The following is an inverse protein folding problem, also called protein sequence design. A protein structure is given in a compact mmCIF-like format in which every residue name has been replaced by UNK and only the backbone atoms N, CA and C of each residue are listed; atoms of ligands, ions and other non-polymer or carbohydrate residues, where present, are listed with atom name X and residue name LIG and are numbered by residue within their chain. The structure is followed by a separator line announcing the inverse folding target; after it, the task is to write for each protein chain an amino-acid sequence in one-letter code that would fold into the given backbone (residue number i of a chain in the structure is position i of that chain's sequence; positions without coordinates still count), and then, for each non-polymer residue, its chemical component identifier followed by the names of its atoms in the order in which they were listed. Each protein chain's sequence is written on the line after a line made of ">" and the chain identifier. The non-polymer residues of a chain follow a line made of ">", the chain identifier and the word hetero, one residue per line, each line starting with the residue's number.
data_IF_063299402917
#
_entry.id   IF_063299402917
#
_cell.length_a   1.000
_cell.length_b   1.000
_cell.length_c   1.000
_cell.angle_alpha   90.00
_cell.angle_beta   90.00
_cell.angle_gamma   90.00
#
_symmetry.space_group_name_H-M   'P 1'
#
loop_
_entity.id
_entity.type
_entity.pdbx_description
1 polymer ?
#
# COMPACT_ATOMS: atom_id res chain seq x y z
N UNK A 1 -23.56 -1.33 -8.20
CA UNK A 1 -22.64 -1.31 -6.85
C UNK A 1 -21.31 -0.82 -6.85
N UNK A 2 -20.96 0.26 -6.66
CA UNK A 2 -19.50 0.91 -6.17
C UNK A 2 -18.39 -0.53 -6.20
N UNK A 3 -17.49 -0.85 -7.57
CA UNK A 3 -16.59 -1.58 -6.91
C UNK A 3 -15.83 -0.29 -5.46
N UNK A 4 -15.42 -1.10 -4.81
CA UNK A 4 -14.11 -1.51 -3.48
C UNK A 4 -13.25 -1.78 -4.07
N UNK A 5 -12.29 -1.46 -4.60
CA UNK A 5 -11.63 -2.39 -4.74
C UNK A 5 -10.01 -2.38 -3.38
N UNK A 6 -9.96 -3.37 -2.87
CA UNK A 6 -9.54 -3.55 -1.64
C UNK A 6 -7.77 -3.70 -2.50
N UNK A 7 -6.81 -3.35 -2.33
CA UNK A 7 -5.40 -3.31 -2.58
C UNK A 7 -4.84 -3.69 -1.30
N UNK A 8 -4.33 -5.10 -1.03
CA UNK A 8 -3.94 -5.59 -0.06
C UNK A 8 -2.26 -5.35 -0.31
N UNK A 9 -1.44 -5.31 0.35
CA UNK A 9 0.13 -5.32 0.46
C UNK A 9 0.76 -6.72 -0.79
N UNK A 10 -0.24 -7.43 -0.81
CA UNK A 10 0.18 -8.09 -2.18
C UNK A 10 -1.14 -7.60 -3.33
N UNK A 11 -0.49 -6.80 -4.37
CA UNK A 11 -1.30 -5.75 -5.64
C UNK A 11 -2.44 -6.83 -6.32
N UNK A 12 -3.82 -6.30 -5.37
CA UNK A 12 -4.95 -7.01 -6.22
C UNK A 12 -5.87 -5.77 -6.95
N UNK A 13 -4.33 -5.28 -7.68
CA UNK A 13 -5.23 -4.40 -8.90
C UNK A 13 -6.05 -5.19 -9.76
N UNK A 14 -7.40 -4.63 -9.99
CA UNK A 14 -8.06 -5.13 -11.17
C UNK A 14 -6.85 -5.53 -12.57
N UNK A 15 -7.28 -6.70 -13.31
CA UNK A 15 -5.49 -7.07 -14.11
C UNK A 15 -5.44 -6.17 -15.18
N UNK A 16 -4.84 -4.75 -15.52
CA UNK A 16 -3.81 -4.63 -16.58
C UNK A 16 -2.61 -5.78 -16.41
N UNK A 17 -2.44 -6.31 -18.39
CA UNK A 17 -1.39 -7.45 -18.51
C UNK A 17 -0.14 -7.02 -17.81
N UNK A 18 0.55 -7.11 -16.68
CA UNK A 18 1.85 -6.87 -16.61
C UNK A 18 2.73 -7.63 -17.32
N UNK A 19 3.55 -7.48 -18.59
CA UNK A 19 4.28 -8.07 -19.15
C UNK A 19 6.03 -8.21 -18.04
N UNK A 20 5.99 -9.39 -18.28
CA UNK A 20 7.03 -9.71 -17.55
C UNK A 20 8.55 -9.08 -18.29
N UNK A 21 8.87 -8.44 -19.07
CA UNK A 21 9.54 -8.13 -19.23
C UNK A 21 10.02 -6.47 -19.32
N UNK A 22 10.24 -5.47 -17.93
CA UNK A 22 11.74 -4.60 -18.46
C UNK A 22 11.53 -4.35 -16.72
N UNK A 23 12.69 -4.43 -15.99
CA UNK A 23 13.34 -3.56 -15.43
C UNK A 23 12.88 -2.77 -14.51
N UNK A 24 12.39 -2.07 -14.06
CA UNK A 24 12.39 -0.75 -13.52
C UNK A 24 11.99 0.65 -14.17
N UNK A 25 10.26 1.08 -13.90
CA UNK A 25 9.68 2.11 -13.63
C UNK A 25 9.27 2.79 -15.30
N UNK A 26 9.45 2.19 -15.88
CA UNK A 26 8.87 2.78 -17.14
C UNK A 26 7.69 2.03 -17.67
N UNK A 27 6.83 2.42 -17.96
CA UNK A 27 5.51 2.45 -19.18
C UNK A 27 4.55 1.54 -18.41
N UNK A 28 3.09 1.90 -17.69
CA UNK A 28 2.39 1.25 -18.35
C UNK A 28 1.77 1.27 -19.41
N UNK A 29 2.09 0.18 -20.14
CA UNK A 29 1.28 -0.13 -21.52
C UNK A 29 0.06 -0.13 -21.76
N UNK A 30 -0.94 0.26 -21.70
CA UNK A 30 -2.61 -0.30 -22.02
C UNK A 30 -2.41 -0.97 -23.35
N UNK A 31 -2.80 -2.50 -22.76
CA UNK A 31 -2.79 -3.42 -23.40
C UNK A 31 -4.41 -3.64 -23.29
N UNK A 32 -5.17 -3.24 -24.30
CA UNK A 32 -6.31 -3.29 -24.54
C UNK A 32 -6.61 -5.02 -24.70
N UNK A 33 -7.29 -5.54 -24.22
CA UNK A 33 -6.96 -7.24 -23.97
C UNK A 33 -7.60 -7.85 -25.65
N UNK A 34 -6.64 -8.61 -26.10
CA UNK A 34 -7.66 -9.27 -27.17
C UNK A 34 -8.89 -9.90 -26.81
N UNK A 35 -10.15 -9.79 -27.76
CA UNK A 35 -11.11 -9.82 -27.58
C UNK A 35 -11.41 -11.50 -27.42
N UNK A 36 -11.14 -12.10 -26.17
CA UNK A 36 -11.11 -13.70 -25.37
C UNK A 36 -10.93 -13.91 -24.04
N UNK A 37 -9.71 -13.20 -23.64
CA UNK A 37 -9.09 -13.70 -22.49
C UNK A 37 -9.80 -13.14 -21.28
N UNK A 38 -10.90 -14.06 -20.18
CA UNK A 38 -11.24 -13.30 -19.21
C UNK A 38 -10.39 -12.73 -18.36
N UNK A 39 -10.40 -11.79 -17.52
CA UNK A 39 -9.75 -10.42 -16.64
C UNK A 39 -9.76 -11.65 -15.55
N UNK A 40 -8.55 -11.67 -14.96
CA UNK A 40 -8.30 -12.18 -13.41
C UNK A 40 -9.34 -11.72 -12.54
N UNK A 41 -10.22 -12.43 -11.81
CA UNK A 41 -10.55 -11.80 -10.25
C UNK A 41 -9.56 -11.47 -9.46
N UNK A 42 -8.28 -11.57 -9.43
CA UNK A 42 -7.50 -11.44 -8.20
C UNK A 42 -6.26 -11.65 -8.64
N UNK A 43 -5.06 -10.90 -8.34
CA UNK A 43 -3.63 -11.35 -9.16
C UNK A 43 -2.71 -11.09 -7.38
N UNK A 44 -1.29 -11.42 -7.92
CA UNK A 44 -0.08 -11.14 -6.90
C UNK A 44 0.73 -10.92 -7.52
N UNK A 45 1.98 -10.08 -7.32
CA UNK A 45 2.54 -9.83 -7.94
C UNK A 45 4.23 -9.84 -6.54
N UNK A 46 5.16 -11.04 -7.55
CA UNK A 46 6.41 -11.48 -7.51
C UNK A 46 7.09 -10.41 -7.51
N UNK A 47 7.47 -8.97 -7.10
CA UNK A 47 8.37 -8.51 -7.14
C UNK A 47 9.22 -8.19 -6.48
N UNK A 48 10.47 -7.43 -6.36
CA UNK A 48 11.51 -6.40 -5.99
C UNK A 48 12.31 -5.99 -6.66
N UNK A 49 13.21 -4.36 -5.86
CA UNK A 49 13.18 -4.20 -4.43
C UNK A 49 11.42 -3.64 -4.01
N UNK A 50 11.49 -3.81 -2.71
CA UNK A 50 10.02 -3.16 -1.80
C UNK A 50 9.75 -1.77 -2.07
N UNK A 51 8.80 -1.17 -2.02
CA UNK A 51 8.16 0.34 -2.28
C UNK A 51 7.78 0.92 -1.04
N UNK A 52 6.98 0.68 -0.10
CA UNK A 52 6.13 1.45 0.59
C UNK A 52 6.89 1.61 1.98
N UNK A 53 8.45 2.05 1.77
CA UNK A 53 9.30 3.16 2.62
C UNK A 53 9.74 4.14 1.21
N UNK A 54 10.19 3.84 0.09
CA UNK A 54 10.13 5.18 -0.51
C UNK A 54 9.43 5.82 -0.65
N UNK A 55 9.29 7.69 -0.64
CA UNK A 55 8.90 8.41 -0.23
C UNK A 55 9.26 9.42 -1.24
N UNK A 56 8.67 10.49 -1.63
CA UNK A 56 8.76 11.41 -2.92
C UNK A 56 10.11 12.11 -3.43
N UNK A 57 11.26 11.86 -2.64
CA UNK A 57 12.57 12.69 -2.86
C UNK A 57 13.47 11.45 -2.41
N UNK A 58 12.65 10.54 -1.79
CA UNK A 58 13.94 9.59 -0.39
C UNK A 58 13.94 8.39 -0.69
N UNK A 59 14.81 7.21 -0.85
CA UNK A 59 14.85 6.12 -1.29
C UNK A 59 15.31 5.38 0.28
N UNK A 60 14.97 4.39 0.67
CA UNK A 60 15.64 4.34 1.95
C UNK A 60 14.65 2.60 2.64
N UNK A 61 14.82 1.51 3.32
CA UNK A 61 14.82 0.57 3.69
C UNK A 61 14.78 -0.10 2.35
N UNK A 62 15.13 -0.23 1.70
CA UNK A 62 15.85 -1.31 -0.02
C UNK A 62 14.83 -0.78 -0.63
N UNK A 63 13.83 0.54 -0.59
CA UNK A 63 12.81 1.03 -1.20
C UNK A 63 13.23 1.93 -2.11
N UNK A 64 12.91 2.13 -3.58
CA UNK A 64 13.46 3.40 -4.83
C UNK A 64 12.51 4.13 -5.01
N UNK A 65 11.55 3.01 -5.08
CA UNK A 65 10.08 3.77 -5.77
C UNK A 65 8.72 2.35 -5.50
N UNK A 66 8.03 3.34 -4.90
CA UNK A 66 6.77 2.95 -4.37
C UNK A 66 6.03 2.55 -5.26
N UNK A 67 6.28 1.19 -5.55
CA UNK A 67 5.48 0.53 -6.76
C UNK A 67 3.23 0.52 -6.18
N UNK A 68 3.06 0.30 -5.03
CA UNK A 68 1.78 0.80 -4.18
C UNK A 68 1.62 1.95 -4.89
N UNK A 69 2.05 2.79 -4.40
CA UNK A 69 1.61 3.98 -3.94
C UNK A 69 1.58 4.44 -6.13
N UNK A 70 2.14 4.54 -6.70
CA UNK A 70 2.32 4.87 -8.41
C UNK A 70 0.96 4.06 -8.90
N UNK A 71 0.89 2.59 -8.22
CA UNK A 71 -0.57 2.10 -9.14
C UNK A 71 -1.55 2.71 -8.51
N UNK A 72 -1.69 3.09 -7.34
CA UNK A 72 -3.04 3.63 -7.00
C UNK A 72 -3.24 5.06 -7.52
N UNK A 73 -2.09 6.26 -7.92
CA UNK A 73 -2.30 6.98 -8.10
C UNK A 73 -3.04 6.93 -9.89
N UNK A 74 -2.06 5.95 -10.85
CA UNK A 74 -2.41 5.28 -12.17
C UNK A 74 -3.93 5.05 -11.96
N UNK A 75 -4.24 4.22 -10.57
CA UNK A 75 -6.02 3.64 -11.12
C UNK A 75 -6.74 5.37 -10.77
N UNK A 76 -6.63 6.02 -10.09
CA UNK A 76 -7.58 7.56 -10.08
C UNK A 76 -7.01 8.18 -11.32
N UNK A 77 -5.68 8.21 -11.71
CA UNK A 77 -5.99 8.92 -12.91
C UNK A 77 -6.09 8.79 -14.49
N UNK A 78 -6.20 7.44 -14.30
CA UNK A 78 -6.29 6.89 -15.67
C UNK A 78 -7.73 6.05 -15.92
N UNK A 79 -8.37 5.64 -14.87
CA UNK A 79 -9.77 4.70 -14.88
C UNK A 79 -10.88 5.36 -13.78
N UNK A 80 -10.00 6.52 -13.55
CA UNK A 80 -11.48 7.52 -12.37
C UNK A 80 -12.03 6.66 -11.41
N UNK A 81 -10.88 5.61 -10.86
CA UNK A 81 -11.66 5.07 -9.35
C UNK A 81 -11.34 5.55 -8.26
N UNK A 82 -13.01 5.57 -7.89
CA UNK A 82 -13.39 6.91 -6.48
C UNK A 82 -12.95 6.44 -5.20
N UNK A 83 -12.49 4.85 -5.01
CA UNK A 83 -12.18 5.45 -3.44
C UNK A 83 -11.14 3.70 -4.49
N UNK A 84 -10.22 3.61 -3.06
CA UNK A 84 -8.97 2.67 -3.05
C UNK A 84 -8.55 2.74 -1.47
N UNK A 85 -8.93 0.89 -1.14
CA UNK A 85 -8.05 0.51 0.03
C UNK A 85 -6.93 -0.08 0.06
N UNK A 86 -5.64 0.72 0.67
CA UNK A 86 -4.17 0.31 0.67
C UNK A 86 -4.12 -0.58 2.36
N UNK A 87 -3.93 -1.84 2.69
CA UNK A 87 -3.98 -2.23 3.59
C UNK A 87 -2.10 -3.08 3.16
N UNK A 88 -1.45 -2.44 4.51
CA UNK A 88 -0.22 -2.57 4.25
C UNK A 88 0.45 -3.53 6.04
N UNK A 89 0.63 -4.87 5.70
CA UNK A 89 1.06 -5.83 6.90
C UNK A 89 2.20 -6.47 6.71
N UNK A 90 2.89 -5.53 6.17
CA UNK A 90 4.98 -5.68 6.49
C UNK A 90 5.10 -5.15 8.07
N UNK A 91 5.82 -5.63 8.14
CA UNK A 91 5.75 -5.41 10.23
C UNK A 91 6.33 -3.94 10.09
N UNK A 92 7.44 -3.65 8.98
CA UNK A 92 7.60 -2.17 9.26
C UNK A 92 6.49 -1.02 8.45
N UNK A 93 6.31 -0.26 9.25
CA UNK A 93 5.23 1.00 9.09
C UNK A 93 5.74 1.85 7.52
N UNK A 94 4.69 1.47 6.20
CA UNK A 94 4.75 2.05 4.70
C UNK A 94 4.90 3.60 4.84
N UNK A 95 6.55 4.51 5.79
CA UNK A 95 5.99 5.57 5.66
C UNK A 95 5.83 6.63 4.07
N UNK A 96 6.58 6.24 3.20
CA UNK A 96 6.10 6.18 2.06
C UNK A 96 5.20 6.26 0.98
N UNK A 97 4.07 5.74 1.61
CA UNK A 97 3.01 5.26 1.14
C UNK A 97 1.82 6.18 1.70
N UNK A 98 1.56 5.92 3.41
CA UNK A 98 1.36 6.79 4.11
C UNK A 98 1.66 8.40 3.41
N UNK A 99 2.92 8.63 3.06
CA UNK A 99 2.98 10.34 2.59
C UNK A 99 2.33 10.42 1.28
N UNK A 100 2.49 9.70 0.48
CA UNK A 100 1.63 10.04 -0.75
C UNK A 100 0.10 9.99 -0.87
N UNK A 101 -1.02 9.82 0.54
CA UNK A 101 -2.14 9.78 0.23
C UNK A 101 -2.35 10.41 1.63
N UNK A 102 -1.47 11.17 2.16
CA UNK A 102 -1.82 11.78 3.65
C UNK A 102 -3.08 12.46 3.67
N UNK A 103 -3.21 13.01 2.59
CA UNK A 103 -3.70 14.18 2.76
C UNK A 103 -5.52 14.34 1.40
N UNK A 104 -5.26 12.56 1.07
CA UNK A 104 -5.98 12.31 -0.18
C UNK A 104 -7.45 11.32 0.92
N UNK A 105 -8.67 11.87 0.35
CA UNK A 105 -9.72 11.54 1.23
C UNK A 105 -10.35 9.99 0.54
N UNK A 106 -9.70 10.04 -0.76
CA UNK A 106 -9.94 8.68 -2.02
C UNK A 106 -9.33 7.55 -1.63
N UNK A 107 -8.02 7.53 -0.79
CA UNK A 107 -7.15 6.49 -0.79
C UNK A 107 -7.29 6.33 0.70
N UNK A 108 -7.70 5.28 1.06
CA UNK A 108 -7.69 4.57 2.57
C UNK A 108 -6.42 3.97 2.68
N UNK A 109 -5.67 4.63 3.40
CA UNK A 109 -4.47 3.53 4.05
C UNK A 109 -4.38 3.04 4.99
N UNK A 110 -4.27 1.85 5.40
CA UNK A 110 -3.73 0.86 7.04
C UNK A 110 -3.05 0.64 6.98
N UNK A 111 -2.00 0.54 8.11
CA UNK A 111 -0.74 -0.34 8.41
C UNK A 111 -0.79 -0.85 9.23
N UNK A 112 -0.38 -1.91 9.22
CA UNK A 112 0.14 -2.82 11.01
C UNK A 112 1.25 -3.39 10.91
N UNK A 113 1.94 -2.21 12.35
CA UNK A 113 3.45 -2.33 11.89
C UNK A 113 3.70 -2.35 13.43
N UNK A 114 4.75 -3.22 13.80
CA UNK A 114 5.87 -2.84 15.01
C UNK A 114 6.04 -1.73 14.97
N UNK A 115 5.74 -0.78 16.28
CA UNK A 115 6.25 0.38 16.66
C UNK A 115 6.65 0.60 17.88
N UNK A 116 6.30 0.12 18.81
CA UNK A 116 7.54 0.14 20.13
C UNK A 116 7.82 1.97 20.01
N UNK A 117 6.42 2.24 20.28
CA UNK A 117 6.74 3.90 20.59
C UNK A 117 8.46 4.80 19.70
N UNK A 118 7.72 4.52 18.60
CA UNK A 118 9.18 4.65 17.86
C UNK A 118 10.38 4.08 17.45
N UNK A 119 10.48 3.20 18.78
CA UNK A 119 11.83 2.60 18.44
C UNK A 119 12.25 1.35 17.66
N UNK A 120 11.02 1.15 16.93
CA UNK A 120 11.40 0.16 15.84
C UNK A 120 11.38 0.50 14.58
N UNK A 121 12.40 0.36 13.54
CA UNK A 121 12.35 1.08 12.27
C UNK A 121 11.14 1.00 11.30
N UNK A 122 10.84 1.96 10.35
CA UNK A 122 11.40 3.28 10.64
C UNK A 122 11.30 4.59 11.61
N UNK A 123 10.51 4.25 12.55
CA UNK A 123 10.11 5.31 13.80
C UNK A 123 8.98 6.12 13.54
N UNK A 124 8.54 5.80 12.42
CA UNK A 124 7.18 7.09 12.09
C UNK A 124 5.78 5.79 12.05
N UNK A 125 5.08 6.46 11.77
CA UNK A 125 3.18 5.77 12.35
C UNK A 125 3.16 5.73 13.42
N UNK A 126 3.15 6.87 14.07
CA UNK A 126 2.06 6.64 15.34
C UNK A 126 0.97 6.48 15.08
N UNK A 127 -0.31 5.79 16.00
CA UNK A 127 -1.33 6.25 16.16
C UNK A 127 -2.33 7.24 16.07
N UNK A 128 -1.53 8.43 16.41
CA UNK A 128 -2.47 9.89 16.49
C UNK A 128 -1.71 10.51 14.83
N UNK A 129 -1.22 10.05 13.88
CA UNK A 129 -0.94 10.15 12.67
C UNK A 129 -2.66 9.77 11.38
N UNK A 130 -3.70 10.61 11.63
CA UNK A 130 -4.54 10.15 11.19
C UNK A 130 -4.90 11.08 9.78
N UNK A 131 -4.21 11.32 9.45
CA UNK A 131 -4.25 12.40 7.73
C UNK A 131 -4.20 13.65 7.88
N UNK A 132 -4.46 14.32 7.11
CA UNK A 132 -4.57 15.90 7.11
C UNK A 132 -5.28 16.19 5.75
N UNK A 133 -5.52 17.58 6.27
CA UNK A 133 -6.77 18.37 5.27
C UNK A 133 -8.23 17.58 4.71
N UNK A 134 -8.31 17.42 3.97
CA UNK A 134 -9.50 16.45 3.85
C UNK A 134 -9.20 14.79 3.86
N UNK A 135 -7.66 14.69 4.00
CA UNK A 135 -7.88 12.74 4.20
C UNK A 135 -7.83 12.99 5.89
N UNK A 136 -8.05 13.46 6.58
CA UNK A 136 -8.60 13.46 8.31
C UNK A 136 -9.03 12.37 8.11
N UNK A 137 -8.69 10.35 9.10
CA UNK A 137 -9.52 9.65 9.24
C UNK A 137 -9.17 8.89 8.15
N UNK A 138 -8.44 9.23 6.87
CA UNK A 138 -8.30 8.15 5.43
C UNK A 138 -6.88 7.49 5.77
N UNK A 139 -6.18 7.89 7.07
CA UNK A 139 -4.81 7.06 7.30
C UNK A 139 -4.82 6.31 9.00
N UNK A 140 -5.17 5.34 9.42
CA UNK A 140 -4.91 4.33 10.03
C UNK A 140 -3.82 3.53 10.40
N UNK A 141 -3.06 4.05 11.41
CA UNK A 141 -1.90 3.19 11.84
C UNK A 141 -2.56 1.96 13.22
N UNK A 142 -2.09 0.71 12.85
CA UNK A 142 -2.15 0.14 14.28
C UNK A 142 -1.04 -0.52 14.53
N UNK A 143 -0.79 0.39 15.60
CA UNK A 143 0.72 0.59 15.99
C UNK A 143 1.43 -0.64 17.29
N UNK A 144 1.89 -1.47 16.76
CA UNK A 144 2.35 -2.70 18.04
C UNK A 144 3.13 -2.13 18.65
N UNK A 145 2.85 -1.54 20.08
CA UNK A 145 3.59 -1.21 21.00
C UNK A 145 3.65 -2.33 22.20
N UNK A 146 5.11 -2.94 22.75
CA UNK A 146 4.96 -3.35 24.32
C UNK A 146 6.01 -4.80 24.20
N UNK A 147 6.97 -4.53 22.90
CA UNK A 147 8.14 -5.13 22.38
C UNK A 147 7.54 -6.45 22.04
N UNK A 148 8.36 -7.85 22.79
CA UNK A 148 8.02 -8.94 22.58
C UNK A 148 7.88 -10.13 23.08
N UNK A 149 7.47 -9.16 24.36
CA UNK A 149 7.12 -10.12 25.45
C UNK A 149 5.79 -9.75 26.06
N UNK A 150 4.66 -10.89 25.20
CA UNK A 150 4.89 -11.92 24.26
C UNK A 150 4.72 -11.21 22.84
N UNK A 151 5.82 -12.03 21.86
CA UNK A 151 5.44 -11.47 20.67
C UNK A 151 4.30 -11.52 20.16
N UNK A 152 4.42 -10.56 19.56
CA UNK A 152 2.82 -10.48 18.28
C UNK A 152 2.12 -11.75 17.33
N UNK A 153 1.39 -12.27 17.59
CA UNK A 153 1.30 -13.14 16.42
C UNK A 153 -0.31 -13.47 15.78
N UNK A 154 -0.47 -15.06 15.55
CA UNK A 154 -2.07 -14.76 14.69
C UNK A 154 -2.95 -14.39 15.62
N UNK A 155 -3.20 -14.60 16.92
CA UNK A 155 -4.01 -13.88 17.84
C UNK A 155 -4.80 -12.70 18.13
N UNK A 156 -3.51 -11.64 17.78
CA UNK A 156 -3.72 -10.32 17.71
C UNK A 156 -3.56 -9.95 16.68
N UNK A 157 -2.92 -10.17 15.64
CA UNK A 157 -3.39 -9.70 14.02
C UNK A 157 -4.57 -10.17 13.26
N UNK A 158 -5.29 -11.30 14.18
CA UNK A 158 -6.89 -11.93 13.85
C UNK A 158 -7.74 -10.83 14.48
N UNK A 159 -7.29 -10.03 15.63
CA UNK A 159 -8.08 -9.33 16.22
C UNK A 159 -8.09 -7.81 15.60
N UNK A 160 -7.17 -7.32 15.00
CA UNK A 160 -6.73 -6.53 14.49
C UNK A 160 -7.94 -6.47 13.18
N UNK A 161 -8.25 -7.32 12.24
CA UNK A 161 -9.08 -7.39 11.16
C UNK A 161 -10.67 -8.08 11.44
#
# INVERSE_FOLDING_TARGET
>A
MPHVSVTHTHLSVPPMSLCPTHVSVSHPCLCVPPVSLSVPQNGFAVIRPPGHHAEESTAMGFCFFNSVAISAKLLQQRLSVGRILIVDWDIHHGNGTQQAFYSDPHVLYISLHRYDDGNFFPGSGAPEEVGSGLGVGYNINIAWTGGVDPPIGDVEYLTAF
#
